data_IF_568606549811
#
_entry.id   IF_568606549811
#
_cell.length_a   1.000
_cell.length_b   1.000
_cell.length_c   1.000
_cell.angle_alpha   90.00
_cell.angle_beta   90.00
_cell.angle_gamma   90.00
#
_symmetry.space_group_name_H-M   'P 1'
#
loop_
_entity.id
_entity.type
_entity.pdbx_description
1 polymer ?
#
# COMPACT_ATOMS: atom_id res chain seq x y z
N UNK A 1 23.41 7.38 0.52
CA UNK A 1 22.21 7.65 1.67
C UNK A 1 22.26 6.57 2.46
N UNK A 2 21.67 5.49 1.47
CA UNK A 2 21.89 4.44 2.08
C UNK A 2 22.86 3.55 2.38
N UNK A 3 23.11 2.61 3.75
CA UNK A 3 24.41 2.27 4.27
C UNK A 3 24.41 0.54 3.48
N UNK A 4 25.47 0.12 3.01
CA UNK A 4 26.04 -1.13 2.52
C UNK A 4 25.00 -2.33 3.46
N UNK A 5 24.64 -1.77 4.53
CA UNK A 5 24.61 -3.21 5.07
C UNK A 5 22.43 -3.06 4.90
N UNK A 6 22.42 -2.06 4.56
CA UNK A 6 20.45 -1.48 4.51
C UNK A 6 19.70 -2.98 4.62
N UNK A 7 18.44 -3.20 5.23
CA UNK A 7 17.28 -3.82 4.66
C UNK A 7 16.15 -3.52 5.09
N UNK A 8 15.20 -3.66 3.72
CA UNK A 8 14.08 -3.02 4.49
C UNK A 8 13.20 -4.05 5.19
N UNK A 9 12.31 -3.43 5.90
CA UNK A 9 10.92 -4.68 6.14
C UNK A 9 10.73 -5.26 5.30
N UNK A 10 10.63 -4.93 4.20
CA UNK A 10 10.15 -6.25 3.06
C UNK A 10 11.20 -7.08 2.60
N UNK A 11 12.45 -6.97 3.00
CA UNK A 11 13.69 -7.98 2.87
C UNK A 11 14.41 -7.26 1.59
N UNK A 12 14.10 -6.21 0.85
CA UNK A 12 14.95 -5.91 -0.04
C UNK A 12 16.38 -5.33 0.58
N UNK A 13 17.41 -5.12 -0.13
CA UNK A 13 18.42 -5.03 0.00
C UNK A 13 18.81 -3.43 -0.80
N UNK A 14 19.91 -3.13 -0.61
CA UNK A 14 20.49 -1.48 -1.42
C UNK A 14 20.17 -1.82 -2.88
N UNK A 15 21.42 -2.36 -3.17
CA UNK A 15 20.84 -3.15 -4.65
C UNK A 15 19.53 -2.91 -5.22
N UNK A 16 18.81 -4.45 -4.58
CA UNK A 16 17.30 -3.82 -5.25
C UNK A 16 16.51 -3.02 -4.99
N UNK A 17 16.65 -1.96 -3.92
CA UNK A 17 16.14 -0.69 -3.84
C UNK A 17 16.22 0.04 -5.00
N UNK A 18 17.25 0.08 -5.81
CA UNK A 18 18.13 0.64 -6.33
C UNK A 18 17.14 0.36 -7.86
N UNK A 19 17.76 -0.70 -8.39
CA UNK A 19 16.65 -1.39 -8.71
C UNK A 19 15.28 -1.19 -9.33
N UNK A 20 14.18 -1.25 -8.54
CA UNK A 20 13.54 -0.72 -8.49
C UNK A 20 12.70 0.43 -8.59
N UNK A 21 13.45 1.30 -8.33
CA UNK A 21 13.71 3.03 -8.24
C UNK A 21 13.64 3.10 -9.44
N UNK A 22 14.78 2.57 -10.07
CA UNK A 22 14.91 3.23 -11.92
C UNK A 22 14.19 2.29 -12.42
N UNK A 23 13.31 1.48 -12.26
CA UNK A 23 12.73 0.93 -12.86
C UNK A 23 11.10 1.65 -13.31
N UNK A 24 10.92 2.33 -11.75
CA UNK A 24 9.69 3.11 -11.66
C UNK A 24 9.89 4.35 -12.14
N UNK A 25 11.16 4.60 -12.20
CA UNK A 25 11.50 5.83 -13.16
C UNK A 25 11.71 5.99 -14.98
N UNK A 26 12.03 4.73 -15.41
CA UNK A 26 11.81 4.69 -16.51
C UNK A 26 10.12 4.55 -16.65
N UNK A 27 9.24 3.59 -16.46
CA UNK A 27 7.75 3.77 -16.65
C UNK A 27 7.48 5.59 -16.36
N UNK A 28 7.72 5.99 -14.88
CA UNK A 28 7.35 7.09 -15.11
C UNK A 28 7.68 8.25 -15.12
N UNK A 29 8.63 9.00 -15.93
CA UNK A 29 9.11 9.94 -16.51
C UNK A 29 9.13 11.03 -16.22
N UNK A 30 8.04 11.27 -15.78
CA UNK A 30 7.44 12.60 -15.30
C UNK A 30 7.15 12.44 -13.88
N UNK A 31 7.40 11.52 -13.12
CA UNK A 31 7.33 11.23 -11.82
C UNK A 31 8.02 12.30 -10.81
N UNK A 32 6.64 13.06 -10.00
CA UNK A 32 6.77 13.73 -9.03
C UNK A 32 6.67 13.18 -7.75
N UNK A 33 7.93 13.37 -6.68
CA UNK A 33 8.09 13.12 -5.73
C UNK A 33 7.88 14.09 -4.48
N UNK A 34 7.14 13.64 -3.03
CA UNK A 34 7.35 14.90 -2.22
C UNK A 34 7.17 14.12 -0.92
N UNK A 35 8.50 14.57 -0.03
CA UNK A 35 8.93 13.95 1.10
C UNK A 35 8.59 15.34 2.26
N UNK A 36 7.91 14.72 2.95
CA UNK A 36 7.68 15.82 4.33
C UNK A 36 7.76 15.21 5.54
N UNK A 37 9.20 15.51 6.51
CA UNK A 37 9.69 14.96 7.53
C UNK A 37 8.18 15.50 8.41
N UNK A 38 7.69 14.06 9.59
CA UNK A 38 6.77 14.19 10.14
C UNK A 38 7.36 14.71 11.87
N UNK A 39 8.89 13.52 11.77
CA UNK A 39 9.72 14.04 13.09
C UNK A 39 10.43 13.38 12.74
N UNK A 40 11.63 13.83 13.80
CA UNK A 40 13.17 13.23 13.88
C UNK A 40 13.09 13.02 15.57
N UNK A 41 13.56 11.87 15.75
CA UNK A 41 14.30 11.74 17.26
C UNK A 41 15.90 10.71 16.90
N UNK A 42 16.24 11.53 17.43
CA UNK A 42 17.86 11.54 18.12
C UNK A 42 18.21 10.70 19.09
N UNK A 43 19.52 9.26 18.89
CA UNK A 43 20.09 8.85 19.96
C UNK A 43 21.37 8.64 19.77
N UNK A 44 22.07 9.47 20.33
CA UNK A 44 23.83 9.32 19.92
C UNK A 44 23.94 8.98 18.62
N UNK A 45 24.00 8.00 18.57
CA UNK A 45 24.47 8.03 16.81
C UNK A 45 23.65 7.07 16.10
N UNK A 46 22.46 6.99 16.65
CA UNK A 46 21.18 6.29 15.69
C UNK A 46 19.77 7.69 15.78
N UNK A 47 19.06 7.34 14.41
CA UNK A 47 17.79 8.59 14.88
C UNK A 47 16.93 7.53 13.71
N UNK A 48 15.71 8.26 14.04
CA UNK A 48 14.37 7.63 13.67
C UNK A 48 13.87 8.98 13.18
N UNK A 49 13.41 8.50 12.03
CA UNK A 49 12.57 10.10 10.77
C UNK A 49 11.53 9.20 10.30
N UNK A 50 10.45 10.05 11.40
CA UNK A 50 8.80 9.40 10.24
C UNK A 50 8.51 10.43 9.26
N UNK A 51 8.08 10.08 8.21
CA UNK A 51 8.02 10.51 7.02
C UNK A 51 6.30 10.45 6.25
N UNK A 52 6.02 11.59 5.49
CA UNK A 52 4.84 11.19 4.74
C UNK A 52 5.36 11.91 3.84
N UNK A 53 4.97 10.84 2.49
CA UNK A 53 5.28 10.95 1.23
C UNK A 53 4.31 10.30 0.00
N UNK A 54 4.29 11.47 -0.89
CA UNK A 54 3.44 11.75 -2.22
C UNK A 54 4.13 10.95 -3.17
N UNK A 55 3.84 10.63 -3.96
CA UNK A 55 3.92 10.49 -5.69
C UNK A 55 3.02 10.40 -6.51
N UNK A 56 3.14 11.13 -7.46
CA UNK A 56 2.39 10.81 -8.72
C UNK A 56 3.20 11.15 -10.21
N UNK A 57 2.66 10.82 -10.61
CA UNK A 57 3.32 10.51 -12.80
C UNK A 57 2.25 9.90 -13.42
N UNK A 58 2.61 9.92 -14.62
CA UNK A 58 1.82 9.33 -16.06
C UNK A 58 2.87 7.98 -16.71
N UNK A 59 2.29 7.13 -16.97
CA UNK A 59 3.07 5.88 -17.47
C UNK A 59 3.87 6.90 -18.34
N UNK A 60 4.65 5.75 -19.12
CA UNK A 60 5.23 5.91 -20.46
C UNK A 60 4.50 4.87 -21.34
N UNK A 61 3.95 3.74 -21.30
CA UNK A 61 3.57 2.63 -21.95
C UNK A 61 2.17 2.89 -21.44
N UNK A 62 1.57 2.68 -23.03
CA UNK A 62 0.20 2.42 -22.73
C UNK A 62 -0.21 0.53 -22.64
N UNK A 63 -1.71 0.91 -22.06
CA UNK A 63 -2.47 -0.66 -22.01
C UNK A 63 -3.05 -0.87 -22.79
N UNK A 64 -2.84 -2.49 -23.04
CA UNK A 64 -3.36 -3.16 -24.81
C UNK A 64 -5.12 -2.33 -25.17
N UNK A 65 -5.56 -2.42 -23.79
CA UNK A 65 -7.21 -2.27 -23.66
C UNK A 65 -7.94 -1.41 -23.42
N UNK A 66 -6.87 0.09 -22.86
CA UNK A 66 -7.56 1.24 -22.81
C UNK A 66 -6.62 2.31 -23.84
N UNK A 67 -6.89 3.33 -24.44
CA UNK A 67 -6.37 4.10 -25.06
C UNK A 67 -5.42 5.20 -24.32
N UNK A 68 -3.67 5.70 -24.28
CA UNK A 68 -3.34 6.29 -23.56
C UNK A 68 -2.60 6.11 -22.17
N UNK A 69 -1.43 7.49 -21.83
CA UNK A 69 -1.26 6.75 -20.33
C UNK A 69 -2.42 6.58 -19.14
N UNK A 70 -1.33 5.97 -18.53
CA UNK A 70 -1.90 5.64 -17.11
C UNK A 70 -1.53 6.81 -16.56
N UNK A 71 -2.30 7.10 -14.97
CA UNK A 71 -1.99 8.06 -13.97
C UNK A 71 -1.92 7.67 -12.56
N UNK A 72 -0.65 7.01 -12.04
CA UNK A 72 -0.29 6.47 -10.55
C UNK A 72 -0.31 7.99 -9.62
N UNK A 73 -1.21 7.47 -8.41
CA UNK A 73 -0.99 8.35 -7.57
C UNK A 73 -0.53 7.50 -5.94
N UNK A 74 -0.24 7.80 -5.33
CA UNK A 74 0.67 7.15 -4.62
C UNK A 74 0.63 8.26 -2.70
N UNK A 75 -0.02 7.92 -1.67
CA UNK A 75 0.38 8.45 -0.06
C UNK A 75 0.84 7.27 0.43
N UNK A 76 1.82 7.67 1.23
CA UNK A 76 2.91 6.44 2.36
C UNK A 76 2.95 7.49 3.56
N UNK A 77 3.19 6.43 4.73
CA UNK A 77 4.21 6.88 6.20
C UNK A 77 5.05 6.20 6.05
N UNK A 78 6.04 6.52 6.09
CA UNK A 78 7.16 5.82 6.43
C UNK A 78 8.32 5.98 7.45
N UNK A 79 8.54 4.92 7.77
CA UNK A 79 9.95 5.65 8.95
C UNK A 79 11.22 4.51 8.76
N UNK A 80 12.09 5.82 8.77
CA UNK A 80 13.68 5.65 8.32
C UNK A 80 14.03 5.43 9.36
N UNK A 81 15.19 4.35 9.82
CA UNK A 81 16.31 4.35 11.07
C UNK A 81 17.80 4.29 10.14
N UNK A 82 17.86 5.36 10.78
CA UNK A 82 19.54 6.07 10.37
C UNK A 82 20.41 5.90 11.34
N UNK A 83 21.76 5.49 10.92
CA UNK A 83 23.20 5.43 11.95
C UNK A 83 24.16 6.63 11.04
N UNK A 84 24.36 7.05 12.33
CA UNK A 84 25.85 7.88 12.39
C UNK A 84 27.34 6.73 11.83
N UNK A 85 27.67 6.98 10.84
CA UNK A 85 28.98 6.45 10.46
C UNK A 85 30.38 7.98 10.06
N UNK A 86 31.24 7.79 11.19
CA UNK A 86 32.04 9.02 11.44
C UNK A 86 31.01 10.61 11.43
N UNK A 87 30.84 11.31 10.48
CA UNK A 87 30.35 12.32 10.44
C UNK A 87 29.17 11.90 9.23
N UNK A 88 28.47 11.19 8.93
CA UNK A 88 27.23 11.07 7.88
C UNK A 88 26.14 10.30 8.49
N UNK A 89 25.14 10.58 8.23
CA UNK A 89 24.27 9.66 8.41
C UNK A 89 23.68 9.14 7.36
N UNK A 90 23.23 7.25 7.33
CA UNK A 90 22.85 6.53 6.57
C UNK A 90 22.11 6.00 6.61
N UNK A 91 20.48 5.74 5.86
CA UNK A 91 19.69 4.59 6.19
C UNK A 91 20.40 3.23 6.36
N UNK A 92 19.76 2.47 7.72
CA UNK A 92 19.89 1.32 7.66
C UNK A 92 19.11 0.50 7.49
N UNK A 93 17.75 0.86 7.76
CA UNK A 93 16.56 0.25 7.13
C UNK A 93 15.47 1.16 7.23
N UNK A 94 14.11 0.84 6.75
CA UNK A 94 13.08 1.67 6.93
C UNK A 94 11.65 0.63 7.17
N UNK A 95 10.76 1.40 7.37
CA UNK A 95 9.27 0.38 7.75
C UNK A 95 8.60 1.25 6.93
N UNK A 96 7.38 0.88 6.42
CA UNK A 96 6.34 1.74 5.44
C UNK A 96 4.92 1.23 6.52
N UNK A 97 4.65 2.06 7.04
CA UNK A 97 3.50 1.97 7.82
C UNK A 97 2.37 1.93 7.14
N UNK A 98 1.91 2.37 6.44
CA UNK A 98 0.62 2.66 5.34
C UNK A 98 1.48 3.20 4.23
N UNK A 99 0.65 2.20 3.17
CA UNK A 99 0.99 3.01 1.84
C UNK A 99 -0.59 2.83 0.38
N UNK A 100 -0.93 3.57 0.24
CA UNK A 100 -1.94 3.59 -0.53
C UNK A 100 -1.37 4.19 -2.26
N UNK A 101 -1.87 3.44 -3.07
CA UNK A 101 -1.44 3.64 -4.48
C UNK A 101 -2.27 3.11 -4.95
N UNK A 102 -2.71 3.93 -6.39
CA UNK A 102 -3.80 3.80 -7.37
C UNK A 102 -2.94 4.52 -8.69
N UNK A 103 -3.23 3.14 -9.87
CA UNK A 103 -2.93 2.80 -10.84
C UNK A 103 -4.34 3.29 -11.95
N UNK A 104 -4.84 4.40 -12.19
CA UNK A 104 -5.84 4.41 -13.31
C UNK A 104 -5.79 4.98 -14.74
N UNK A 105 -6.51 4.36 -15.83
CA UNK A 105 -6.18 4.33 -16.74
C UNK A 105 -7.40 4.77 -17.91
N UNK A 106 -7.18 5.82 -19.24
CA UNK A 106 -8.72 6.27 -19.68
C UNK A 106 -9.40 6.90 -18.60
N UNK A 107 -11.35 6.23 -18.82
CA UNK A 107 -12.30 6.89 -18.31
C UNK A 107 -12.03 7.18 -16.52
N UNK A 108 -11.67 5.78 -16.12
CA UNK A 108 -11.07 5.23 -14.53
C UNK A 108 -10.14 7.23 -13.55
N UNK A 109 -9.47 7.52 -14.83
CA UNK A 109 -8.58 8.82 -14.10
C UNK A 109 -9.88 9.80 -13.53
N UNK A 110 -10.91 9.45 -14.08
CA UNK A 110 -11.53 10.90 -13.92
C UNK A 110 -13.20 9.91 -12.51
N UNK A 111 -12.77 8.93 -11.87
CA UNK A 111 -13.63 8.22 -11.13
C UNK A 111 -13.15 8.25 -9.71
N UNK A 112 -13.79 8.92 -8.86
CA UNK A 112 -13.30 8.82 -7.33
C UNK A 112 -13.30 7.73 -6.99
N UNK A 113 -12.62 7.03 -6.37
CA UNK A 113 -12.15 5.33 -6.12
C UNK A 113 -11.27 5.38 -4.69
N UNK A 114 -11.44 4.09 -4.13
CA UNK A 114 -10.33 4.15 -2.65
C UNK A 114 -10.21 2.91 -2.20
N UNK A 115 -9.37 2.23 -1.66
CA UNK A 115 -9.42 0.94 -1.27
C UNK A 115 -9.33 1.64 0.07
N UNK A 116 -9.96 0.84 1.26
CA UNK A 116 -9.40 0.47 2.55
C UNK A 116 -9.05 -0.58 3.31
N UNK A 117 -8.26 -1.10 3.71
CA UNK A 117 -7.76 -2.66 4.57
C UNK A 117 -6.94 -1.78 5.80
N UNK A 118 -6.96 -3.04 6.77
CA UNK A 118 -6.15 -2.31 8.04
C UNK A 118 -4.54 -2.43 7.58
N UNK A 119 -3.79 -1.72 8.30
CA UNK A 119 -2.49 -1.36 8.40
C UNK A 119 -1.61 -2.61 9.06
N UNK A 120 -2.11 -3.24 9.47
CA UNK A 120 -1.61 -4.49 10.40
C UNK A 120 -2.27 -5.49 10.73
N UNK A 121 -2.32 -7.03 10.38
CA UNK A 121 -2.80 -8.06 11.07
C UNK A 121 -1.95 -8.48 11.19
N UNK A 122 -2.81 -10.00 11.78
CA UNK A 122 -1.64 -11.03 12.30
C UNK A 122 -1.52 -12.29 11.59
N UNK A 123 -0.86 -12.82 11.50
CA UNK A 123 -0.84 -13.93 10.10
C UNK A 123 -1.97 -15.28 10.48
N UNK A 124 -2.46 -15.78 8.91
CA UNK A 124 -3.11 -15.88 8.51
C UNK A 124 -4.75 -15.50 9.85
N UNK A 125 -4.57 -14.56 10.02
CA UNK A 125 -6.18 -13.38 10.58
C UNK A 125 -7.04 -13.16 9.30
N UNK A 126 -8.03 -13.06 9.36
CA UNK A 126 -9.25 -13.16 8.62
C UNK A 126 -9.05 -11.26 8.40
N UNK A 127 -9.20 -10.48 7.58
CA UNK A 127 -9.11 -9.08 7.45
C UNK A 127 -10.14 -8.75 5.98
N UNK A 128 -10.68 -7.50 6.16
CA UNK A 128 -12.21 -7.22 4.99
C UNK A 128 -11.32 -5.64 4.76
N UNK A 129 -10.81 -6.04 3.11
CA UNK A 129 -10.69 -4.82 2.47
C UNK A 129 -11.79 -4.26 1.65
N UNK A 130 -12.54 -2.75 1.59
CA UNK A 130 -13.80 -2.43 1.02
C UNK A 130 -12.96 -1.17 0.08
N UNK A 131 -13.61 -1.64 -1.04
CA UNK A 131 -13.55 -0.75 -2.18
C UNK A 131 -14.74 0.28 -2.03
N UNK A 132 -14.31 1.70 -2.13
CA UNK A 132 -15.38 2.44 -2.79
C UNK A 132 -14.56 2.93 -4.09
N UNK A 133 -16.33 3.28 -4.84
CA UNK A 133 -16.15 3.81 -6.18
C UNK A 133 -17.38 4.44 -6.25
N UNK A 134 -17.15 5.66 -7.17
CA UNK A 134 -18.64 6.44 -7.41
C UNK A 134 -18.58 6.25 -9.10
N UNK A 135 -18.79 5.39 -9.68
CA UNK A 135 -19.24 5.05 -11.29
C UNK A 135 -20.75 5.66 -11.45
N UNK A 136 -20.58 6.77 -12.79
CA UNK A 136 -21.66 6.82 -13.44
C UNK A 136 -22.57 5.74 -14.06
N UNK A 137 -24.13 6.08 -13.79
CA UNK A 137 -24.91 4.66 -13.78
C UNK A 137 -25.42 4.33 -15.72
N UNK A 138 -24.31 5.04 -16.92
CA UNK A 138 -23.82 5.15 -17.92
C UNK A 138 -23.07 4.05 -18.27
N UNK A 139 -22.32 3.28 -17.13
CA UNK A 139 -21.37 2.27 -17.02
C UNK A 139 -21.52 1.47 -16.08
N UNK A 140 -20.67 0.12 -16.60
CA UNK A 140 -20.61 -1.09 -15.69
C UNK A 140 -19.37 -1.23 -15.14
N UNK A 141 -19.36 -1.62 -13.70
CA UNK A 141 -17.85 -1.19 -12.96
C UNK A 141 -17.74 -3.37 -12.63
N UNK A 142 -16.93 -3.82 -13.11
CA UNK A 142 -16.10 -5.57 -12.74
C UNK A 142 -14.95 -5.07 -11.81
N UNK A 143 -15.46 -5.86 -10.52
CA UNK A 143 -14.37 -5.66 -9.31
C UNK A 143 -13.62 -7.04 -9.14
N UNK A 144 -12.30 -6.70 -8.59
CA UNK A 144 -12.14 -7.87 -8.00
C UNK A 144 -10.95 -7.50 -7.30
N UNK A 145 -11.04 -7.87 -5.65
CA UNK A 145 -10.40 -7.43 -4.72
C UNK A 145 -9.54 -8.95 -4.18
N UNK A 146 -8.26 -8.79 -4.35
CA UNK A 146 -7.30 -9.84 -3.51
C UNK A 146 -6.15 -9.46 -2.44
N UNK A 147 -5.61 -10.11 -1.78
CA UNK A 147 -4.57 -9.99 -0.96
C UNK A 147 -2.99 -10.60 -1.73
N UNK A 148 -1.90 -10.06 -1.73
CA UNK A 148 -0.57 -9.93 -3.05
C UNK A 148 0.32 -9.93 -1.79
N UNK A 149 1.23 -11.05 -1.63
CA UNK A 149 2.39 -10.71 -0.82
C UNK A 149 3.65 -9.81 -1.02
N UNK A 150 3.91 -9.19 -1.14
CA UNK A 150 5.12 -7.86 -1.15
C UNK A 150 6.37 -9.44 -1.66
N UNK A 151 6.77 -9.52 -2.97
CA UNK A 151 7.44 -10.56 -3.34
C UNK A 151 8.14 -9.51 -4.67
N UNK A 152 9.14 -10.46 -4.81
CA UNK A 152 10.10 -9.77 -6.11
C UNK A 152 10.61 -11.47 -6.90
N UNK A 153 10.53 -11.35 -7.75
CA UNK A 153 9.07 -10.71 -9.06
C UNK A 153 7.74 -10.59 -8.62
N UNK A 154 6.87 -10.15 -8.45
CA UNK A 154 5.78 -10.15 -8.10
C UNK A 154 4.67 -11.48 -9.18
N UNK A 155 4.14 -11.86 -7.97
CA UNK A 155 3.37 -13.06 -7.84
C UNK A 155 1.65 -12.48 -7.90
N UNK A 156 1.21 -12.48 -9.03
CA UNK A 156 -0.59 -12.07 -9.85
C UNK A 156 -1.26 -12.97 -8.55
N UNK A 157 -2.48 -12.33 -7.68
CA UNK A 157 -3.62 -13.74 -7.27
C UNK A 157 -4.40 -13.59 -8.34
N UNK A 158 -4.94 -14.52 -8.77
CA UNK A 158 -6.30 -14.96 -9.77
C UNK A 158 -7.09 -14.07 -9.37
N UNK A 159 -7.17 -13.40 -10.21
CA UNK A 159 -8.55 -12.55 -10.07
C UNK A 159 -10.16 -12.95 -10.38
N UNK A 160 -10.91 -12.87 -9.20
CA UNK A 160 -12.33 -13.11 -9.27
C UNK A 160 -13.15 -12.22 -9.88
N UNK A 161 -13.63 -11.57 -10.88
CA UNK A 161 -14.18 -10.11 -10.90
C UNK A 161 -16.01 -10.82 -10.65
N UNK A 162 -16.57 -9.78 -10.03
CA UNK A 162 -17.96 -9.66 -9.90
C UNK A 162 -18.79 -7.97 -10.29
N UNK A 163 -19.64 -7.76 -10.72
CA UNK A 163 -20.11 -6.67 -10.81
C UNK A 163 -20.33 -5.64 -9.40
N UNK A 164 -20.27 -4.33 -9.11
CA UNK A 164 -20.14 -3.22 -8.33
C UNK A 164 -21.67 -3.48 -7.68
N UNK A 165 -21.55 -3.63 -6.65
CA UNK A 165 -23.05 -3.60 -5.78
C UNK A 165 -23.67 -1.43 -6.65
N UNK A 166 -25.06 -1.80 -5.97
CA UNK A 166 -25.44 -0.22 -6.67
C UNK A 166 -24.86 0.46 -5.54
N UNK A 167 -24.62 0.39 -4.35
CA UNK A 167 -24.56 1.29 -3.28
C UNK A 167 -22.64 2.01 -3.64
N UNK A 168 -21.86 1.57 -4.68
CA UNK A 168 -20.99 1.74 -4.94
C UNK A 168 -19.67 1.13 -3.94
N UNK A 169 -19.68 0.21 -2.64
CA UNK A 169 -19.16 0.00 -2.00
C UNK A 169 -19.46 -1.95 -2.09
N UNK A 170 -17.66 -2.06 -2.57
CA UNK A 170 -17.76 -3.39 -2.08
C UNK A 170 -16.60 -4.31 -1.51
N UNK A 171 -17.56 -4.97 -0.75
CA UNK A 171 -16.39 -5.80 0.35
C UNK A 171 -16.03 -6.95 0.38
N UNK A 172 -14.26 -7.34 0.81
CA UNK A 172 -14.39 -8.56 0.70
C UNK A 172 -13.63 -9.36 1.93
N UNK A 173 -14.10 -10.02 2.61
CA UNK A 173 -12.80 -10.81 3.72
C UNK A 173 -11.83 -11.29 2.65
N UNK A 174 -10.97 -11.26 3.56
CA UNK A 174 -9.49 -11.58 2.69
C UNK A 174 -8.76 -12.50 4.08
N UNK A 175 -8.09 -13.50 3.92
CA UNK A 175 -6.74 -14.37 4.68
C UNK A 175 -5.13 -14.05 4.55
N UNK A 176 -4.77 -13.11 5.76
CA UNK A 176 -3.53 -12.91 5.60
C UNK A 176 -2.37 -13.92 5.55
N UNK A 177 -1.32 -13.78 4.90
CA UNK A 177 -0.12 -14.81 4.51
C UNK A 177 -0.09 -15.40 5.98
N UNK A 178 0.94 -16.08 5.75
CA UNK A 178 1.54 -17.00 7.19
C UNK A 178 2.65 -16.38 7.96
N UNK A 179 2.62 -14.85 7.57
CA UNK A 179 3.60 -13.71 7.94
C UNK A 179 5.09 -14.08 7.56
N UNK A 180 5.24 -14.60 6.73
CA UNK A 180 6.33 -14.31 6.47
C UNK A 180 7.26 -13.33 5.31
N UNK A 181 5.98 -12.06 5.11
CA UNK A 181 5.79 -11.04 4.35
C UNK A 181 4.82 -9.99 4.61
N UNK A 182 4.79 -8.62 4.03
CA UNK A 182 4.18 -8.26 3.99
C UNK A 182 3.15 -8.20 2.87
N UNK A 183 2.11 -7.66 2.63
CA UNK A 183 0.82 -7.81 1.61
C UNK A 183 0.37 -6.72 1.28
N UNK A 184 0.24 -6.64 0.13
CA UNK A 184 -1.00 -5.61 -0.33
C UNK A 184 -2.42 -5.97 -0.35
N UNK A 185 -3.29 -5.55 0.11
CA UNK A 185 -4.51 -5.25 -0.38
C UNK A 185 -5.09 -5.22 -2.06
N UNK A 186 -5.53 -5.68 -2.64
CA UNK A 186 -5.19 -5.06 -4.30
C UNK A 186 -6.54 -5.06 -4.75
N UNK A 187 -7.24 -4.21 -5.05
CA UNK A 187 -8.57 -3.78 -5.92
C UNK A 187 -8.06 -3.84 -7.12
N UNK A 188 -8.34 -4.80 -8.53
CA UNK A 188 -8.65 -4.35 -9.76
C UNK A 188 -10.04 -4.03 -10.68
N UNK A 189 -10.22 -3.10 -11.25
CA UNK A 189 -11.33 -2.15 -11.58
C UNK A 189 -11.62 -2.26 -13.28
N UNK A 190 -12.36 -2.28 -13.84
CA UNK A 190 -12.96 -2.91 -15.61
C UNK A 190 -13.89 -1.62 -15.06
N UNK A 191 -14.15 -1.05 -16.03
CA UNK A 191 -15.28 0.15 -16.17
C UNK A 191 -15.22 -0.26 -17.57
N UNK A 192 -16.26 -0.25 -17.58
CA UNK A 192 -16.71 -0.45 -19.61
C UNK A 192 -18.63 -0.11 -19.58
N UNK A 193 -18.72 0.19 -21.09
CA UNK A 193 -20.20 0.88 -21.66
C UNK A 193 -20.30 -0.42 -22.09
N UNK A 194 -21.70 -0.70 -21.53
CA UNK A 194 -22.33 -1.73 -22.41
C UNK A 194 -23.04 -0.77 -23.91
N UNK A 195 -23.01 -1.78 -24.85
CA UNK A 195 -23.73 -1.12 -26.52
C UNK A 195 -24.64 -2.50 -26.83
N UNK A 196 -25.90 -1.68 -26.82
CA UNK A 196 -26.81 -3.08 -26.92
C UNK A 196 -27.34 -2.32 -28.55
N UNK A 197 -26.95 -3.48 -29.37
CA UNK A 197 -27.26 -2.90 -30.71
C UNK A 197 -27.56 -4.29 -31.34
N UNK A 198 -28.71 -4.63 -31.50
CA UNK A 198 -29.79 -5.64 -32.87
C UNK A 198 -29.14 -7.15 -32.18
N UNK A 199 -29.72 -7.04 -31.39
CA UNK A 199 -29.21 -8.65 -30.38
C UNK A 199 -27.94 -8.55 -30.16
N UNK A 200 -27.11 -7.99 -30.20
CA UNK A 200 -25.32 -8.58 -30.08
C UNK A 200 -25.32 -6.91 -28.78
N UNK A 201 -24.73 -7.88 -27.66
CA UNK A 201 -24.12 -7.04 -26.77
C UNK A 201 -22.51 -6.95 -26.86
N UNK A 202 -22.28 -5.88 -27.31
CA UNK A 202 -20.68 -5.46 -26.85
C UNK A 202 -20.31 -4.32 -25.99
N UNK A 203 -19.07 -5.06 -25.23
CA UNK A 203 -18.67 -4.47 -24.38
C UNK A 203 -17.26 -3.41 -24.60
N UNK A 204 -17.60 -2.02 -24.37
CA UNK A 204 -16.34 -1.81 -24.56
C UNK A 204 -15.83 -0.98 -22.91
N UNK A 205 -14.24 -1.89 -22.92
CA UNK A 205 -13.67 -1.48 -21.31
C UNK A 205 -12.62 0.16 -22.09
N UNK A 206 -13.63 1.16 -21.08
CA UNK A 206 -13.23 2.35 -20.97
C UNK A 206 -11.92 2.98 -20.40
N UNK A 207 -12.07 1.85 -18.74
CA UNK A 207 -11.16 2.48 -17.95
C UNK A 207 -10.73 1.69 -17.07
N UNK A 208 -9.62 1.64 -16.57
CA UNK A 208 -9.11 -0.13 -15.74
C UNK A 208 -8.34 0.83 -14.53
N UNK A 209 -8.25 0.75 -13.28
CA UNK A 209 -8.14 0.98 -11.99
C UNK A 209 -7.10 -0.42 -11.44
N UNK A 210 -6.23 0.09 -10.62
CA UNK A 210 -5.33 -0.76 -9.61
C UNK A 210 -4.92 0.22 -8.74
N UNK A 211 -5.78 -0.42 -7.47
CA UNK A 211 -5.78 0.05 -6.12
C UNK A 211 -4.80 -1.32 -5.04
N UNK A 212 -3.94 -0.02 -4.40
CA UNK A 212 -3.87 -0.97 -3.45
C UNK A 212 -3.11 -0.20 -2.02
N UNK A 213 -3.81 -1.25 -1.01
CA UNK A 213 -4.02 -0.68 0.54
C UNK A 213 -2.25 -1.14 1.19
N UNK A 214 -1.04 -1.13 1.59
CA UNK A 214 -0.24 -1.91 2.55
C UNK A 214 -1.05 -2.95 3.65
N UNK A 215 -0.95 -3.63 4.04
CA UNK A 215 -1.03 -4.66 4.95
C UNK A 215 0.05 -4.91 5.77
N UNK A 216 0.46 -4.41 6.67
CA UNK A 216 1.73 -5.37 7.28
C UNK A 216 1.38 -6.47 8.51
N UNK A 217 2.18 -7.64 7.69
CA UNK A 217 1.64 -9.06 8.47
C UNK A 217 2.65 -9.32 9.50
N UNK A 218 2.24 -9.08 10.41
CA UNK A 218 3.46 -9.16 11.84
C UNK A 218 3.03 -9.84 12.59
N UNK A 219 4.19 -11.01 12.86
CA UNK A 219 4.34 -12.31 13.47
C UNK A 219 4.48 -11.88 15.24
N UNK A 220 3.60 -11.40 16.07
CA UNK A 220 3.56 -10.74 17.04
C UNK A 220 1.83 -10.20 17.44
N UNK A 221 1.35 -10.96 17.79
CA UNK A 221 0.41 -10.38 18.90
C UNK A 221 1.29 -9.53 20.14
N UNK A 222 1.26 -8.19 20.56
CA UNK A 222 1.41 -8.16 21.92
C UNK A 222 0.81 -9.02 23.19
N UNK A 223 1.14 -10.23 23.18
CA UNK A 223 0.72 -11.47 24.07
C UNK A 223 1.67 -11.24 25.50
N UNK A 224 0.59 -10.46 26.36
CA UNK A 224 1.02 -9.99 27.50
C UNK A 224 1.72 -8.35 27.74
N UNK A 225 0.48 -7.45 27.20
CA UNK A 225 0.44 -6.26 28.20
C UNK A 225 -0.88 -6.28 28.59
N UNK A 226 -0.94 -7.10 29.94
CA UNK A 226 -2.02 -7.56 30.48
C UNK A 226 -2.59 -5.34 30.86
N UNK A 227 -4.01 -5.32 30.76
CA UNK A 227 -3.92 -3.96 30.81
C UNK A 227 -3.39 -3.43 32.07
N UNK A 228 -3.45 -2.32 31.90
CA UNK A 228 -2.53 -1.53 33.10
C UNK A 228 -3.94 -1.27 34.00
N UNK A 229 -3.87 -1.89 35.27
CA UNK A 229 -5.30 -1.70 35.76
C UNK A 229 -4.70 -0.70 36.65
N UNK A 230 -5.38 -0.13 37.56
CA UNK A 230 -5.17 0.83 38.58
C UNK A 230 -4.26 0.22 39.76
N UNK A 231 -4.67 -0.99 40.22
CA UNK A 231 -3.67 -1.64 40.98
C UNK A 231 -1.94 -1.54 40.24
N UNK A 232 -1.80 -2.13 39.28
CA UNK A 232 -0.45 -2.33 38.70
C UNK A 232 0.46 -0.87 38.72
N UNK A 233 -0.60 -0.11 38.38
CA UNK A 233 -0.05 1.31 38.36
C UNK A 233 0.61 2.07 40.01
N UNK A 234 -0.53 1.68 41.02
CA UNK A 234 -0.14 2.12 42.80
C UNK A 234 0.93 0.78 42.93
N UNK A 235 1.10 -0.35 42.82
CA UNK A 235 1.94 -1.05 43.20
C UNK A 235 3.44 -0.48 42.31
N UNK A 236 3.74 0.22 41.29
CA UNK A 236 4.86 0.58 40.69
C UNK A 236 5.41 1.87 41.10
N UNK A 237 4.61 2.45 41.53
CA UNK A 237 4.75 3.77 42.57
C UNK A 237 5.01 3.59 43.99
N UNK A 238 4.39 2.58 44.62
CA UNK A 238 5.13 2.30 45.83
C UNK A 238 6.78 1.72 45.97
N UNK A 239 6.79 1.24 45.07
CA UNK A 239 8.21 0.30 44.60
C UNK A 239 9.19 1.70 44.46
N UNK A 240 8.97 2.63 43.42
CA UNK A 240 9.28 4.11 43.22
C UNK A 240 9.66 4.89 44.78
N UNK A 241 9.15 4.91 46.04
CA UNK A 241 8.76 5.96 46.78
C UNK A 241 9.96 5.25 47.75
N UNK A 242 10.15 3.70 47.99
CA UNK A 242 11.41 3.10 48.95
C UNK A 242 12.70 3.07 48.36
N UNK A 243 13.05 3.66 47.58
CA UNK A 243 14.07 3.67 47.42
C UNK A 243 14.78 5.50 47.64
#
# INVERSE_FOLDING_TARGET
MHDATYRSSDGYDKERLKELAQESWKEFPDVRYTIKVLSIDVDVDNATVITKERLSGTTQTAVEFVKGSGYIDSESTAIYYLKRFSNEWRITSDFVVNEKTAMRYGIAKYIPMKLDAPSIVSPKEEYTAVLKLNVPRSYVALISINNEPITFPFEKSTEVFRSLKPCGIQERILTSNDGSKNENAVASVGIAKPNIKDDNINVNILGIAFLSSRVNVVKHKMDNVAPLTQKNVNAAIKDSESK
#
